data_IF_352355669278
#
_entry.id   IF_352355669278
#
_cell.length_a   1.000
_cell.length_b   1.000
_cell.length_c   1.000
_cell.angle_alpha   90.00
_cell.angle_beta   90.00
_cell.angle_gamma   90.00
#
_symmetry.space_group_name_H-M   'P 1'
#
loop_
_entity.id
_entity.type
_entity.pdbx_description
1 polymer ?
#
# COMPACT_ATOMS: atom_id res chain seq x y z
N UNK A 1 0.78 10.29 28.74
CA UNK A 1 2.20 10.18 28.19
C UNK A 1 2.17 9.87 26.57
N UNK A 2 2.16 10.91 25.60
CA UNK A 2 1.27 10.31 24.22
C UNK A 2 2.22 9.67 23.60
N UNK A 3 1.48 8.86 23.35
CA UNK A 3 2.01 7.81 21.90
C UNK A 3 3.22 8.55 20.78
N UNK A 4 4.88 8.33 21.26
CA UNK A 4 5.59 9.51 19.98
C UNK A 4 4.89 8.96 18.56
N UNK A 5 5.01 8.12 18.10
CA UNK A 5 4.65 7.44 16.57
C UNK A 5 2.77 7.77 16.13
N UNK A 6 3.11 8.93 15.38
CA UNK A 6 2.09 9.04 14.46
C UNK A 6 2.53 8.00 13.23
N UNK A 7 2.16 6.95 13.28
CA UNK A 7 2.47 5.68 12.77
C UNK A 7 1.34 4.61 12.51
N UNK A 8 0.97 4.29 11.72
CA UNK A 8 -0.14 3.10 11.39
C UNK A 8 0.90 2.05 10.78
N UNK A 9 0.60 1.02 10.84
CA UNK A 9 1.23 -0.48 10.33
C UNK A 9 0.35 -1.65 10.24
N UNK A 10 0.00 -2.01 9.38
CA UNK A 10 -0.87 -2.83 8.92
C UNK A 10 -0.28 -4.18 7.71
N UNK A 11 -0.86 -5.01 7.89
CA UNK A 11 -0.39 -6.12 6.66
C UNK A 11 -1.88 -7.45 6.83
N UNK A 12 -1.79 -7.79 5.81
CA UNK A 12 -2.70 -9.36 5.56
C UNK A 12 -2.33 -10.67 5.75
N UNK A 13 -2.78 -11.30 6.45
CA UNK A 13 -2.59 -12.74 6.84
C UNK A 13 -3.37 -13.52 5.88
N UNK A 14 -2.96 -14.55 5.96
CA UNK A 14 -4.11 -15.87 5.00
C UNK A 14 -3.74 -16.92 6.40
N UNK A 15 -4.74 -17.67 6.43
CA UNK A 15 -5.38 -18.74 7.60
C UNK A 15 -3.65 -19.61 7.71
N UNK A 16 -2.71 -19.86 6.11
CA UNK A 16 -2.22 -20.79 6.26
C UNK A 16 -0.88 -20.05 6.33
N UNK A 17 -0.92 -19.05 6.93
CA UNK A 17 0.56 -18.38 7.59
C UNK A 17 1.06 -16.89 6.54
N UNK A 18 0.51 -17.51 5.13
CA UNK A 18 0.92 -16.59 4.41
C UNK A 18 0.68 -15.13 4.44
N UNK A 19 1.31 -13.92 4.17
CA UNK A 19 1.28 -12.65 4.42
C UNK A 19 1.47 -11.67 2.96
N UNK A 20 1.10 -10.48 3.71
CA UNK A 20 1.64 -9.09 2.47
C UNK A 20 3.18 -8.96 3.76
N UNK A 21 3.84 -7.88 2.86
CA UNK A 21 4.47 -6.76 3.36
C UNK A 21 3.72 -6.34 4.59
N UNK A 22 4.97 -5.57 5.44
CA UNK A 22 4.05 -4.52 6.43
C UNK A 22 4.32 -2.96 5.69
N UNK A 23 2.99 -2.57 5.47
CA UNK A 23 2.31 -1.45 5.30
C UNK A 23 3.02 -0.51 6.33
N UNK A 24 3.65 0.91 6.14
CA UNK A 24 3.73 1.92 7.30
C UNK A 24 2.86 3.28 6.59
N UNK A 25 2.25 3.16 7.51
CA UNK A 25 1.63 5.18 6.67
C UNK A 25 1.58 5.55 7.97
N UNK A 26 2.14 6.93 8.04
CA UNK A 26 2.67 7.90 8.91
C UNK A 26 2.58 9.65 8.25
N UNK A 27 2.48 10.56 9.81
CA UNK A 27 2.63 11.95 9.30
C UNK A 27 4.29 12.45 9.70
N UNK A 28 4.54 13.52 8.72
CA UNK A 28 5.63 14.22 9.28
C UNK A 28 5.61 14.94 10.17
N UNK A 29 6.87 15.29 11.06
CA UNK A 29 6.91 15.28 12.85
C UNK A 29 6.56 16.88 12.03
N UNK A 30 6.26 17.72 11.57
CA UNK A 30 6.56 19.63 11.73
C UNK A 30 5.48 19.85 10.22
N UNK A 31 5.03 18.80 9.62
CA UNK A 31 3.76 19.29 8.52
C UNK A 31 2.94 18.30 8.56
N UNK A 32 1.95 18.50 8.17
CA UNK A 32 0.87 17.65 7.64
C UNK A 32 0.84 16.81 6.46
N UNK A 33 1.88 16.57 6.09
CA UNK A 33 2.26 15.32 4.72
C UNK A 33 1.95 14.30 5.58
N UNK A 34 1.27 13.14 4.70
CA UNK A 34 1.08 11.83 4.79
C UNK A 34 2.54 11.11 4.02
N UNK A 35 2.87 9.74 4.57
CA UNK A 35 3.91 9.03 3.75
C UNK A 35 3.24 7.80 3.89
N UNK A 36 3.20 7.11 3.11
CA UNK A 36 3.00 5.71 2.86
C UNK A 36 3.83 4.94 2.13
N UNK A 37 4.52 3.08 2.63
CA UNK A 37 5.39 2.82 1.98
C UNK A 37 5.27 1.67 2.75
N UNK A 38 5.58 0.53 1.73
CA UNK A 38 5.75 -0.70 2.50
C UNK A 38 7.85 -1.19 2.45
N UNK A 39 8.08 -2.04 3.30
CA UNK A 39 9.82 -2.17 3.72
C UNK A 39 10.99 -2.12 2.33
N UNK A 40 9.56 -3.26 1.57
CA UNK A 40 10.48 -3.42 0.36
C UNK A 40 10.38 -2.24 -0.80
N UNK A 41 9.72 -1.29 -0.73
CA UNK A 41 9.78 -0.25 -1.36
C UNK A 41 10.05 1.03 -0.71
N UNK A 42 10.16 1.20 0.63
CA UNK A 42 10.83 1.62 1.16
C UNK A 42 11.99 2.41 1.20
N UNK A 43 12.47 1.76 0.51
CA UNK A 43 14.09 1.46 0.04
C UNK A 43 14.33 1.90 -0.86
N UNK A 44 13.06 2.20 -1.74
CA UNK A 44 13.48 2.51 -3.57
C UNK A 44 12.62 3.99 -3.50
N UNK A 45 10.75 3.96 -3.12
CA UNK A 45 10.27 4.50 -3.19
C UNK A 45 9.06 4.81 -2.47
N UNK A 46 8.27 5.68 -2.21
CA UNK A 46 6.99 5.97 -1.42
C UNK A 46 6.07 7.21 -1.99
N UNK A 47 5.16 6.88 -1.68
CA UNK A 47 3.86 7.87 -1.86
C UNK A 47 3.92 9.03 -1.17
N UNK A 48 3.90 9.92 -1.30
CA UNK A 48 3.68 11.08 -0.10
C UNK A 48 2.43 12.06 -0.60
N UNK A 49 1.74 12.75 0.38
CA UNK A 49 0.47 13.16 0.38
C UNK A 49 1.09 14.50 1.06
N UNK A 50 1.56 15.19 0.37
CA UNK A 50 1.90 16.67 0.67
C UNK A 50 0.21 17.64 1.01
N UNK A 51 1.12 17.97 2.14
CA UNK A 51 0.14 19.05 2.63
C UNK A 51 -0.74 20.60 1.61
N UNK A 52 0.16 20.56 0.59
CA UNK A 52 0.39 21.60 -0.60
C UNK A 52 -0.96 21.05 -1.34
N UNK A 53 -1.59 19.70 -1.29
CA UNK A 53 -2.69 18.90 -2.47
C UNK A 53 -1.67 18.26 -3.37
N UNK A 54 -0.59 18.46 -3.76
CA UNK A 54 0.32 18.09 -4.79
C UNK A 54 0.91 16.85 -4.02
N UNK A 55 0.36 15.63 -4.79
CA UNK A 55 0.68 14.40 -4.60
C UNK A 55 1.43 13.64 -5.04
N UNK A 56 2.16 12.25 -4.59
CA UNK A 56 2.73 11.83 -6.10
C UNK A 56 3.37 10.54 -5.30
N UNK A 57 3.39 9.56 -5.96
CA UNK A 57 4.96 8.58 -5.89
C UNK A 57 5.98 8.68 -6.39
N UNK A 58 6.82 8.34 -5.49
CA UNK A 58 8.58 9.21 -5.99
C UNK A 58 9.66 8.03 -5.42
N UNK A 59 10.82 8.08 -6.64
CA UNK A 59 11.47 7.16 -6.35
C UNK A 59 12.42 7.91 -5.32
N UNK A 60 13.21 7.54 -3.91
CA UNK A 60 13.39 8.31 -2.85
C UNK A 60 14.73 9.00 -3.25
N UNK A 61 15.69 9.24 -4.42
CA UNK A 61 16.70 10.09 -5.00
C UNK A 61 15.97 9.86 -6.50
N UNK A 62 17.56 10.63 -7.33
CA UNK A 62 17.20 10.28 -8.62
C UNK A 62 18.25 9.46 -8.89
N UNK A 63 19.21 8.99 -8.35
CA UNK A 63 20.14 7.74 -8.51
C UNK A 63 18.78 6.53 -8.82
N UNK A 64 18.38 6.18 -7.55
CA UNK A 64 17.13 5.00 -8.23
C UNK A 64 16.65 5.37 -8.92
N UNK A 65 16.28 6.38 -9.59
CA UNK A 65 15.13 6.83 -10.29
C UNK A 65 16.07 6.68 -11.68
N UNK A 66 17.00 6.55 -11.51
CA UNK A 66 17.71 6.58 -13.04
C UNK A 66 17.98 4.76 -13.76
N UNK A 67 17.73 4.02 -12.41
CA UNK A 67 17.72 2.83 -13.01
C UNK A 67 16.35 2.37 -13.22
N UNK A 68 15.58 2.83 -13.26
CA UNK A 68 13.75 2.21 -13.68
C UNK A 68 13.29 3.19 -14.74
N UNK A 69 13.64 4.30 -14.99
CA UNK A 69 12.92 5.31 -15.92
C UNK A 69 14.29 5.94 -16.69
N UNK A 70 13.85 6.51 -18.05
CA UNK A 70 14.81 6.83 -18.63
C UNK A 70 15.64 8.08 -18.14
N UNK A 71 16.60 8.64 -18.83
CA UNK A 71 17.83 9.10 -18.69
C UNK A 71 17.06 10.61 -18.47
N UNK A 72 17.27 11.34 -16.97
CA UNK A 72 16.47 12.90 -16.95
C UNK A 72 14.74 13.10 -16.51
N UNK A 73 14.71 11.39 -16.31
CA UNK A 73 13.16 11.60 -16.07
C UNK A 73 13.02 12.29 -14.91
N UNK A 74 11.90 12.86 -14.25
CA UNK A 74 11.79 13.43 -13.22
C UNK A 74 11.15 12.02 -11.73
N UNK A 75 11.86 11.96 -10.78
CA UNK A 75 11.87 10.42 -9.66
C UNK A 75 10.41 10.45 -9.69
N UNK A 76 9.56 11.22 -9.87
CA UNK A 76 8.45 11.62 -9.45
C UNK A 76 7.49 10.82 -10.94
N UNK A 77 7.00 9.42 -11.01
CA UNK A 77 6.60 8.71 -11.73
C UNK A 77 5.03 8.86 -11.96
N UNK A 78 4.85 8.98 -10.94
CA UNK A 78 3.14 9.11 -10.42
C UNK A 78 3.01 10.69 -9.88
N UNK A 79 1.84 11.16 -10.19
CA UNK A 79 1.44 12.83 -9.72
C UNK A 79 0.12 13.07 -9.81
N UNK A 80 -0.23 13.06 -8.50
CA UNK A 80 -1.94 13.46 -8.87
C UNK A 80 -2.17 14.55 -7.64
N UNK A 81 -3.53 15.11 -7.53
CA UNK A 81 -4.52 16.00 -6.41
C UNK A 81 -4.81 14.93 -5.48
N UNK A 82 -4.83 16.07 -5.08
CA UNK A 82 -6.22 15.58 -3.45
C UNK A 82 -7.93 15.57 -4.14
N UNK A 83 -8.48 14.31 -3.97
CA UNK A 83 -9.78 14.18 -4.95
C UNK A 83 -10.14 15.53 -3.88
N UNK A 84 -11.28 15.70 -5.05
CA UNK A 84 -12.59 16.87 -4.46
C UNK A 84 -13.48 16.24 -4.00
N UNK A 85 -13.62 14.98 -4.62
CA UNK A 85 -15.22 14.17 -4.21
C UNK A 85 -15.19 14.01 -2.36
N UNK A 86 -16.10 13.72 -2.17
CA UNK A 86 -16.35 13.37 -0.68
C UNK A 86 -17.08 12.21 -0.71
N UNK A 87 -16.18 11.39 0.06
CA UNK A 87 -16.71 9.83 0.17
C UNK A 87 -18.29 10.02 1.52
N UNK A 88 -18.17 11.05 2.25
CA UNK A 88 -18.80 11.65 3.28
C UNK A 88 -18.39 13.25 3.90
N UNK A 89 -19.57 13.66 4.34
CA UNK A 89 -19.23 15.21 4.48
C UNK A 89 -17.80 15.70 5.46
N UNK A 90 -17.08 16.27 4.63
CA UNK A 90 -15.59 16.44 5.02
C UNK A 90 -14.92 15.39 4.98
N UNK A 91 -15.13 14.59 4.63
CA UNK A 91 -13.56 13.41 4.35
C UNK A 91 -13.46 12.89 2.83
N UNK A 92 -12.49 12.69 2.15
CA UNK A 92 -11.86 12.53 0.73
C UNK A 92 -11.11 10.78 0.83
N UNK A 93 -11.78 10.14 -0.26
CA UNK A 93 -10.63 8.71 0.05
C UNK A 93 -9.16 9.06 -0.79
N UNK A 94 -8.00 9.31 -0.02
CA UNK A 94 -6.89 9.99 -0.79
C UNK A 94 -6.35 8.65 -0.95
N UNK A 95 -5.99 7.41 -0.44
CA UNK A 95 -5.44 6.20 -1.37
C UNK A 95 -5.64 5.17 -0.86
N UNK A 96 -5.56 4.09 -1.49
CA UNK A 96 -5.68 2.68 -1.58
C UNK A 96 -5.11 1.75 -1.23
N UNK A 97 -5.13 0.61 -0.49
CA UNK A 97 -3.67 -0.17 -0.71
C UNK A 97 -4.84 -1.99 -0.85
N UNK A 98 -4.70 -2.74 -1.64
CA UNK A 98 -5.26 -3.69 -2.20
C UNK A 98 -4.00 -4.75 -1.57
N UNK A 99 -4.55 -5.55 -1.03
CA UNK A 99 -3.62 -6.83 -0.53
C UNK A 99 -4.26 -7.90 -0.65
N UNK A 100 -4.14 -8.63 -2.08
CA UNK A 100 -4.91 -9.93 -2.78
C UNK A 100 -4.58 -11.15 -2.27
N UNK A 101 -5.30 -12.13 -1.89
CA UNK A 101 -4.82 -13.43 -1.01
C UNK A 101 -4.03 -14.40 -2.14
N UNK A 102 -4.01 -14.04 -2.83
CA UNK A 102 -3.03 -14.82 -4.66
C UNK A 102 -1.55 -14.35 -4.56
N UNK A 103 -0.94 -12.95 -3.99
CA UNK A 103 0.29 -12.04 -3.54
C UNK A 103 0.44 -12.72 -2.31
N UNK A 104 -0.36 -12.83 -1.23
CA UNK A 104 0.52 -13.23 0.11
C UNK A 104 1.64 -14.11 -0.13
N UNK A 105 2.56 -14.02 0.74
CA UNK A 105 4.07 -15.11 0.48
C UNK A 105 4.52 -15.39 1.98
N UNK A 106 4.62 -16.29 2.25
CA UNK A 106 5.71 -16.82 3.03
C UNK A 106 6.56 -15.95 3.31
N UNK A 107 7.09 -15.14 4.39
CA UNK A 107 8.20 -14.07 4.86
C UNK A 107 8.40 -14.61 6.30
N UNK A 108 9.88 -14.71 6.23
CA UNK A 108 10.69 -14.65 7.67
C UNK A 108 9.66 -13.77 8.56
N UNK A 109 10.24 -14.36 9.62
CA UNK A 109 9.42 -13.22 10.86
C UNK A 109 10.36 -12.01 11.00
N UNK A 110 9.70 -10.65 10.58
CA UNK A 110 10.00 -9.39 10.25
C UNK A 110 10.14 -8.76 11.64
N UNK A 111 11.09 -8.21 12.28
CA UNK A 111 10.80 -7.11 13.67
C UNK A 111 10.89 -6.20 12.74
N UNK A 112 9.20 -5.54 13.08
CA UNK A 112 9.08 -4.23 12.83
C UNK A 112 8.86 -3.28 14.15
N UNK A 113 9.74 -2.45 14.13
CA UNK A 113 9.78 -1.18 15.14
C UNK A 113 8.55 -0.91 15.31
N UNK A 114 7.56 -1.32 16.17
CA UNK A 114 6.53 -0.92 16.63
C UNK A 114 4.80 -2.11 16.27
N UNK A 115 3.93 -2.19 17.03
CA UNK A 115 2.73 -2.64 16.45
C UNK A 115 2.44 -2.64 15.53
N UNK A 116 1.70 -3.74 15.08
CA UNK A 116 1.12 -3.94 13.34
C UNK A 116 -0.03 -4.93 13.72
N UNK A 117 -0.75 -4.19 12.89
CA UNK A 117 -2.15 -4.78 12.55
C UNK A 117 -2.45 -5.95 11.98
N UNK A 118 -2.80 -6.95 12.20
CA UNK A 118 -2.97 -8.25 11.82
C UNK A 118 -4.52 -8.34 10.66
N UNK A 119 -4.42 -8.01 9.61
CA UNK A 119 -6.04 -7.87 9.19
C UNK A 119 -6.32 -9.64 8.21
N UNK A 120 -7.38 -10.26 8.63
CA UNK A 120 -7.09 -11.46 8.10
C UNK A 120 -7.76 -11.40 6.77
N UNK A 121 -7.00 -12.08 5.87
CA UNK A 121 -7.32 -12.46 4.52
C UNK A 121 -8.63 -13.17 4.10
N UNK A 122 -9.67 -12.58 2.69
CA UNK A 122 -10.73 -13.13 2.71
C UNK A 122 -10.35 -14.52 1.87
N UNK A 123 -9.50 -15.18 1.75
CA UNK A 123 -9.23 -16.26 1.36
C UNK A 123 -9.08 -15.75 -0.18
N UNK A 124 -9.16 -16.85 -1.34
CA UNK A 124 -8.82 -17.18 -2.88
C UNK A 124 -9.74 -16.79 -3.48
N UNK A 125 -9.63 -15.69 -4.29
CA UNK A 125 -9.99 -14.92 -5.18
C UNK A 125 -10.38 -13.29 -4.51
N UNK A 126 -10.52 -13.12 -3.37
CA UNK A 126 -10.13 -12.03 -2.18
C UNK A 126 -9.15 -11.14 -2.09
N UNK A 127 -9.22 -10.12 -1.48
CA UNK A 127 -8.49 -8.77 -1.52
C UNK A 127 -8.96 -8.04 0.08
N UNK A 128 -7.81 -8.02 1.10
CA UNK A 128 -7.98 -6.95 2.21
C UNK A 128 -7.87 -5.54 1.19
N UNK A 129 -8.99 -5.13 1.47
CA UNK A 129 -9.16 -3.39 0.80
C UNK A 129 -8.69 -2.41 2.33
N UNK A 130 -7.47 -1.69 1.96
CA UNK A 130 -7.00 -0.65 3.28
C UNK A 130 -7.21 0.52 2.77
N UNK A 131 -7.95 1.72 2.51
CA UNK A 131 -8.59 2.62 2.48
C UNK A 131 -7.62 3.61 3.68
N UNK A 132 -7.11 4.92 3.10
CA UNK A 132 -6.59 6.20 3.59
C UNK A 132 -7.74 7.36 3.64
N UNK A 133 -9.14 7.10 4.35
CA UNK A 133 -9.64 8.81 4.36
C UNK A 133 -8.61 9.66 4.81
N UNK A 134 -8.87 10.80 4.64
CA UNK A 134 -8.21 12.19 5.26
C UNK A 134 -9.83 13.02 5.25
N UNK A 135 -9.98 13.38 6.72
CA UNK A 135 -11.12 14.08 7.32
C UNK A 135 -10.68 15.53 7.50
N UNK A 136 -11.29 16.36 7.20
CA UNK A 136 -11.48 17.82 7.50
C UNK A 136 -11.53 18.06 9.18
N UNK A 137 -10.87 18.71 10.03
CA UNK A 137 -10.63 19.42 11.51
C UNK A 137 -11.75 19.34 12.05
N UNK A 138 -12.57 19.43 11.72
CA UNK A 138 -14.49 19.23 12.54
C UNK A 138 -15.50 18.76 11.89
N UNK A 139 -15.05 17.65 10.67
CA UNK A 139 -15.36 16.64 10.35
C UNK A 139 -15.98 15.07 11.39
N UNK A 140 -16.73 14.65 11.48
CA UNK A 140 -17.04 13.68 12.19
C UNK A 140 -16.89 12.39 10.74
N UNK A 141 -16.16 11.99 11.80
CA UNK A 141 -15.64 10.43 11.30
C UNK A 141 -16.89 9.75 10.64
N UNK A 142 -16.76 9.23 9.19
CA UNK A 142 -17.84 8.27 8.47
C UNK A 142 -18.13 6.83 9.62
N UNK A 143 -19.47 6.52 9.41
CA UNK A 143 -19.69 5.35 10.19
C UNK A 143 -19.51 4.21 9.42
N UNK A 144 -18.73 2.66 10.27
CA UNK A 144 -18.27 2.11 9.43
C UNK A 144 -19.51 1.14 8.79
N UNK A 145 -19.13 1.17 7.23
CA UNK A 145 -20.30 -0.11 7.25
C UNK A 145 -20.24 -0.93 7.06
N UNK A 146 -20.88 -2.66 6.81
CA UNK A 146 -20.90 -3.83 7.28
C UNK A 146 -19.55 -4.48 6.69
N UNK A 147 -18.43 -5.14 7.48
CA UNK A 147 -17.44 -5.60 7.36
C UNK A 147 -16.08 -4.63 7.19
N UNK A 148 -16.18 -4.10 7.21
CA UNK A 148 -15.21 -2.73 7.46
C UNK A 148 -14.67 -2.80 8.83
N UNK A 149 -13.45 -2.55 8.96
CA UNK A 149 -12.78 -2.48 10.62
C UNK A 149 -11.82 -1.56 10.54
N UNK A 150 -11.82 -0.62 11.81
CA UNK A 150 -10.90 0.51 11.64
C UNK A 150 -9.59 -0.18 12.06
N UNK A 151 -8.39 0.47 11.20
CA UNK A 151 -7.17 -0.03 11.13
C UNK A 151 -6.34 0.70 12.17
N UNK A 152 -6.69 2.47 12.35
CA UNK A 152 -6.31 2.87 13.14
C UNK A 152 -6.41 4.50 12.49
N UNK A 153 -5.92 6.06 13.15
CA UNK A 153 -6.14 6.82 13.04
C UNK A 153 -4.82 7.66 13.60
N UNK A 154 -4.77 9.04 13.28
CA UNK A 154 -4.55 9.55 13.81
C UNK A 154 -4.13 12.00 13.32
N UNK A 155 -4.23 12.63 13.95
CA UNK A 155 -4.39 13.44 13.62
C UNK A 155 -2.96 14.43 12.80
N UNK A 156 -3.52 15.33 12.29
CA UNK A 156 -1.81 16.15 11.16
C UNK A 156 -1.87 16.93 12.42
N UNK A 157 -0.33 17.76 11.39
CA UNK A 157 -0.32 18.96 12.00
C UNK A 157 -1.40 20.62 12.14
N UNK A 158 -2.30 20.05 10.83
CA UNK A 158 -3.21 20.94 10.66
C UNK A 158 -4.50 21.14 11.13
N UNK A 159 -4.45 20.07 12.12
CA UNK A 159 -5.61 19.38 12.57
C UNK A 159 -6.73 18.33 12.26
N UNK A 160 -6.23 18.27 10.87
CA UNK A 160 -6.58 17.15 9.69
C UNK A 160 -6.67 15.68 10.49
N UNK A 161 -7.36 14.81 10.17
CA UNK A 161 -7.42 13.58 10.35
C UNK A 161 -6.94 12.58 9.54
N UNK A 162 -6.16 11.77 9.50
CA UNK A 162 -5.53 10.53 8.69
C UNK A 162 -6.46 9.57 9.23
N UNK A 163 -7.58 8.68 8.99
CA UNK A 163 -8.03 7.29 9.02
C UNK A 163 -7.64 6.24 7.95
N UNK A 164 -7.14 5.08 8.53
CA UNK A 164 -7.37 3.72 7.89
C UNK A 164 -8.75 2.93 8.26
N UNK A 165 -9.47 2.54 7.30
CA UNK A 165 -9.89 1.65 7.05
C UNK A 165 -10.01 0.07 6.27
N UNK A 166 -9.94 -1.11 6.57
CA UNK A 166 -10.00 -1.90 6.10
C UNK A 166 -11.10 -2.88 5.76
N UNK A 167 -11.54 -3.58 4.59
CA UNK A 167 -12.42 -4.52 4.23
C UNK A 167 -12.12 -5.52 3.35
N UNK A 168 -12.96 -6.72 3.49
CA UNK A 168 -12.45 -7.73 2.82
C UNK A 168 -13.25 -7.40 1.50
N UNK A 169 -13.30 -7.60 -0.31
CA UNK A 169 -13.26 -7.17 -1.17
C UNK A 169 -13.18 -8.23 -2.23
N UNK A 170 -13.61 -8.41 -2.76
CA UNK A 170 -13.90 -9.58 -4.26
C UNK A 170 -12.98 -9.08 -5.08
N UNK A 171 -11.34 -10.07 -5.28
CA UNK A 171 -10.80 -8.95 -6.81
C UNK A 171 -11.42 -8.98 -7.89
N UNK A 172 -11.89 -7.90 -8.58
CA UNK A 172 -12.33 -8.02 -10.13
C UNK A 172 -11.20 -8.57 -10.92
N UNK A 173 -12.53 -8.99 -11.73
CA UNK A 173 -11.33 -9.74 -13.56
C UNK A 173 -10.03 -9.00 -13.69
N UNK A 174 -10.70 -7.66 -13.92
CA UNK A 174 -9.54 -6.59 -14.80
C UNK A 174 -8.39 -6.33 -13.95
N UNK A 175 -8.48 -6.31 -12.48
CA UNK A 175 -7.63 -6.25 -11.52
C UNK A 175 -6.75 -7.52 -11.61
N UNK A 176 -7.44 -8.60 -11.56
CA UNK A 176 -6.81 -10.32 -11.71
C UNK A 176 -5.73 -10.36 -12.28
N UNK A 177 -6.39 -9.40 -13.96
CA UNK A 177 -5.82 -9.79 -15.44
C UNK A 177 -4.07 -8.65 -14.99
N UNK A 178 -4.60 -7.51 -14.62
CA UNK A 178 -3.55 -6.52 -14.88
C UNK A 178 -2.47 -7.42 -13.38
N UNK A 179 -2.81 -7.65 -12.33
CA UNK A 179 -2.20 -8.47 -11.60
C UNK A 179 -1.34 -9.47 -12.17
N UNK A 180 -1.54 -10.79 -12.33
CA UNK A 180 -1.40 -11.64 -13.36
C UNK A 180 -0.57 -11.15 -14.71
N UNK A 181 -0.56 -9.99 -15.14
CA UNK A 181 0.25 -9.70 -15.95
C UNK A 181 1.83 -8.68 -15.92
N UNK A 182 1.53 -8.08 -14.86
CA UNK A 182 2.45 -7.34 -14.10
C UNK A 182 3.64 -7.85 -13.30
N UNK A 183 3.09 -9.28 -12.81
CA UNK A 183 3.87 -10.63 -12.53
C UNK A 183 4.95 -10.81 -13.68
N UNK A 184 4.04 -11.46 -14.88
CA UNK A 184 4.74 -11.78 -15.47
C UNK A 184 6.17 -11.34 -16.62
N UNK A 185 5.36 -9.96 -16.30
CA UNK A 185 6.14 -8.93 -17.08
C UNK A 185 7.60 -8.15 -16.11
N UNK A 186 7.47 -8.49 -14.79
CA UNK A 186 8.45 -8.18 -13.65
C UNK A 186 9.03 -9.61 -13.89
N UNK A 187 8.95 -10.19 -14.07
CA UNK A 187 9.66 -11.80 -14.08
C UNK A 187 10.58 -11.51 -15.37
N UNK A 188 10.11 -11.41 -16.67
CA UNK A 188 10.85 -10.87 -17.79
C UNK A 188 11.87 -9.85 -17.63
N UNK A 189 11.45 -9.04 -16.88
CA UNK A 189 12.59 -7.83 -16.55
C UNK A 189 13.90 -8.14 -15.68
N UNK A 190 13.32 -8.93 -14.91
CA UNK A 190 14.69 -9.52 -14.04
C UNK A 190 15.12 -10.35 -14.19
N UNK A 191 14.80 -11.34 -15.18
CA UNK A 191 15.69 -12.60 -16.32
C UNK A 191 16.05 -11.94 -16.68
N UNK A 192 15.84 -10.94 -17.56
CA UNK A 192 16.79 -9.87 -18.18
C UNK A 192 17.72 -9.43 -18.05
N UNK A 193 17.85 -9.24 -16.73
CA UNK A 193 18.93 -8.48 -15.92
C UNK A 193 19.67 -9.63 -15.22
N UNK A 194 19.73 -10.51 -15.56
CA UNK A 194 20.26 -11.72 -14.39
C UNK A 194 19.93 -11.56 -12.73
N UNK A 195 18.80 -11.04 -12.45
CA UNK A 195 18.14 -10.87 -11.12
C UNK A 195 17.67 -12.37 -10.86
N UNK A 196 18.53 -12.85 -9.62
CA UNK A 196 17.70 -13.56 -9.06
C UNK A 196 16.27 -13.13 -7.88
N UNK A 197 15.52 -12.90 -8.98
CA UNK A 197 14.14 -12.58 -7.90
C UNK A 197 13.41 -13.12 -6.35
N UNK A 198 13.99 -14.39 -6.78
CA UNK A 198 13.81 -15.13 -5.35
C UNK A 198 14.59 -14.58 -4.18
N UNK A 199 15.71 -14.34 -4.22
CA UNK A 199 16.47 -13.17 -3.30
C UNK A 199 16.23 -11.95 -3.51
N UNK A 200 15.98 -11.78 -4.57
CA UNK A 200 15.83 -9.72 -4.34
C UNK A 200 14.20 -9.43 -4.39
N UNK A 201 13.78 -8.96 -3.33
CA UNK A 201 12.38 -9.00 -2.72
C UNK A 201 11.17 -9.47 -3.40
N UNK A 202 10.45 -10.29 -2.36
CA UNK A 202 9.25 -11.20 -3.44
C UNK A 202 7.85 -10.08 -3.81
N UNK A 203 8.01 -8.76 -3.53
CA UNK A 203 6.86 -8.05 -4.02
C UNK A 203 7.01 -6.83 -4.84
N UNK A 204 6.18 -6.29 -5.75
CA UNK A 204 6.01 -4.89 -6.55
C UNK A 204 5.09 -4.83 -6.07
N UNK A 205 4.80 -3.34 -6.10
CA UNK A 205 3.93 -2.51 -5.94
C UNK A 205 3.49 -2.08 -7.24
N UNK A 206 2.23 -2.47 -7.88
CA UNK A 206 0.95 -1.74 -8.82
C UNK A 206 0.88 -0.61 -8.39
N UNK A 207 1.15 0.47 -9.11
CA UNK A 207 0.09 2.08 -8.99
C UNK A 207 -0.58 1.95 -9.97
N UNK A 208 -2.22 1.95 -9.59
CA UNK A 208 -3.48 2.18 -10.45
C UNK A 208 -4.08 3.75 -10.34
N UNK A 209 -4.36 4.22 -11.12
CA UNK A 209 -5.65 4.93 -11.04
C UNK A 209 -5.89 5.41 -12.02
N UNK A 210 -7.94 5.05 -10.88
CA UNK A 210 -8.83 5.00 -12.12
C UNK A 210 -9.45 6.37 -12.80
N UNK A 211 -10.74 6.44 -13.66
CA UNK A 211 -10.37 7.54 -14.64
C UNK A 211 -10.71 8.92 -13.33
N UNK A 212 -11.56 8.29 -12.08
CA UNK A 212 -12.06 9.30 -11.48
C UNK A 212 -10.60 10.07 -10.71
N UNK A 213 -9.59 9.83 -10.99
CA UNK A 213 -8.60 10.05 -10.18
C UNK A 213 -8.07 9.71 -8.88
N UNK A 214 -8.75 8.34 -8.62
CA UNK A 214 -8.35 8.07 -7.30
C UNK A 214 -7.04 7.17 -8.05
N UNK A 215 -6.12 6.98 -6.62
CA UNK A 215 -4.76 6.06 -6.72
C UNK A 215 -5.18 5.04 -5.56
N UNK A 216 -5.03 4.08 -6.38
CA UNK A 216 -4.49 2.94 -5.16
C UNK A 216 -3.01 2.38 -5.69
N UNK A 217 -2.75 1.36 -4.96
CA UNK A 217 -1.60 0.58 -5.10
C UNK A 217 -2.15 -1.02 -4.86
N UNK A 218 -1.44 -1.76 -5.53
CA UNK A 218 -2.10 -3.46 -5.60
C UNK A 218 -0.40 -4.04 -5.37
N UNK A 219 -0.54 -4.48 -3.90
CA UNK A 219 0.68 -5.44 -3.70
C UNK A 219 0.76 -6.36 -4.57
N UNK A 220 1.68 -6.73 -5.76
CA UNK A 220 1.95 -7.96 -6.58
C UNK A 220 3.31 -8.63 -5.99
N UNK A 221 2.76 -9.78 -5.81
CA UNK A 221 4.01 -11.04 -5.69
C UNK A 221 4.58 -11.38 -7.33
N UNK A 222 6.29 -11.31 -7.08
CA UNK A 222 6.88 -11.63 -8.33
C UNK A 222 6.89 -12.72 -8.46
N UNK A 223 6.12 -13.97 -7.42
CA UNK A 223 6.28 -15.23 -7.44
C UNK A 223 4.89 -15.86 -7.59
N UNK A 224 4.19 -16.77 -8.33
CA UNK A 224 3.28 -17.22 -7.76
C UNK A 224 3.23 -18.05 -6.55
N UNK A 225 2.75 -18.08 -5.23
CA UNK A 225 2.87 -18.69 -4.62
C UNK A 225 2.69 -20.34 -4.81
N UNK A 226 3.78 -21.08 -5.12
CA UNK A 226 3.99 -22.66 -5.61
C UNK A 226 3.01 -23.25 -3.96
N UNK A 227 2.05 -23.73 -3.72
CA UNK A 227 1.47 -24.57 -2.71
C UNK A 227 2.83 -25.09 -2.22
N UNK A 228 3.61 -24.89 -1.72
CA UNK A 228 4.47 -26.20 -0.87
C UNK A 228 4.65 -27.29 -0.79
N UNK A 229 4.59 -28.19 -1.14
CA UNK A 229 4.48 -29.82 -1.25
C UNK A 229 4.70 -30.25 0.18
N UNK A 230 3.60 -30.17 1.43
CA UNK A 230 3.80 -30.35 2.67
C UNK A 230 4.97 -30.21 3.58
N UNK A 231 5.41 -28.86 3.44
CA UNK A 231 5.85 -28.13 4.79
C UNK A 231 4.83 -28.65 5.89
N UNK A 232 4.90 -29.98 6.64
CA UNK A 232 4.35 -30.45 7.39
C UNK A 232 4.56 -29.63 8.80
N UNK A 233 3.11 -29.89 9.83
CA UNK A 233 3.31 -29.12 11.19
C UNK A 233 4.13 -29.52 12.18
#
# INVERSE_FOLDING_TARGET
MGSKDKAIRFRAIAVDGRRSTVWKVFAGNRSSDIYLLTRPLGEQAKTSLHESGKWRTAFLNQELADRFLEPGADRAFDKFSEPTEEVAPGWVEAYTVVLPDSELQPYAQETSKGAVVDLPSPGPGGAVVVTLLLGRADAEPPALQPGQQPVGSFALSDQRTARLVAEPSVMPDHLREAVAGTRVQAREAALARGLDLAVAHPVHPLIWGDPAGNRMVVETAAWPVTPSDGVAP
#
